data_IF_848717909066
#
_entry.id   IF_848717909066
#
_cell.length_a   1.000
_cell.length_b   1.000
_cell.length_c   1.000
_cell.angle_alpha   90.00
_cell.angle_beta   90.00
_cell.angle_gamma   90.00
#
_symmetry.space_group_name_H-M   'P 1'
#
loop_
_entity.id
_entity.type
_entity.pdbx_description
1 polymer ?
#
# COMPACT_ATOMS: atom_id res chain seq x y z
N UNK A 1 -2.54 1.95 6.05
CA UNK A 1 -3.33 1.48 7.13
C UNK A 1 -3.90 3.14 6.94
N UNK A 2 -4.80 3.57 7.21
CA UNK A 2 -4.95 4.57 7.71
C UNK A 2 -5.04 4.95 8.83
N UNK A 3 -4.20 6.24 8.95
CA UNK A 3 -4.28 7.03 11.06
C UNK A 3 -5.28 7.72 10.21
N UNK A 4 -6.12 7.27 11.16
CA UNK A 4 -7.56 7.85 11.70
C UNK A 4 -7.60 8.68 12.65
N UNK A 5 -7.49 10.52 12.80
CA UNK A 5 -7.29 11.17 13.47
C UNK A 5 -8.38 11.81 13.44
N UNK A 6 -8.95 12.17 14.80
CA UNK A 6 -10.61 12.24 15.70
C UNK A 6 -10.26 13.55 15.76
N UNK A 7 -10.99 14.42 15.18
CA UNK A 7 -10.71 15.76 15.60
C UNK A 7 -12.20 16.49 15.63
N UNK A 8 -12.92 16.63 16.52
CA UNK A 8 -13.93 17.57 16.80
C UNK A 8 -14.53 17.39 18.53
N UNK A 9 -14.57 18.35 19.22
CA UNK A 9 -14.89 18.42 20.48
C UNK A 9 -14.36 17.38 22.10
N UNK A 10 -13.88 16.59 21.39
CA UNK A 10 -13.08 15.47 22.18
C UNK A 10 -11.46 15.95 22.85
N UNK A 11 -11.77 16.34 24.25
CA UNK A 11 -10.50 16.55 25.27
C UNK A 11 -10.00 14.84 25.79
N UNK A 12 -11.00 14.29 25.41
CA UNK A 12 -10.33 12.86 26.14
C UNK A 12 -9.82 11.88 25.52
N UNK A 13 -8.74 10.86 25.66
CA UNK A 13 -8.76 9.72 25.02
C UNK A 13 -9.48 8.82 25.20
N UNK A 14 -9.37 8.05 23.42
CA UNK A 14 -10.89 7.20 23.02
C UNK A 14 -10.26 6.46 22.60
N UNK A 15 -10.40 4.94 23.45
CA UNK A 15 -9.78 3.50 22.93
C UNK A 15 -10.56 2.85 22.54
N UNK A 16 -9.47 1.71 21.57
CA UNK A 16 -10.67 0.75 20.73
C UNK A 16 -9.82 -0.68 20.39
N UNK A 17 -11.05 -1.30 20.59
CA UNK A 17 -10.53 -3.29 19.93
C UNK A 17 -10.48 -3.20 18.64
N UNK A 18 -9.06 -3.38 18.32
CA UNK A 18 -8.88 -3.92 16.83
C UNK A 18 -9.18 -5.37 16.39
N UNK A 19 -10.22 -5.84 15.82
CA UNK A 19 -10.74 -7.00 15.46
C UNK A 19 -10.46 -7.16 13.76
N UNK A 20 -10.25 -8.69 13.43
CA UNK A 20 -10.25 -9.16 12.40
C UNK A 20 -10.58 -10.49 12.42
N UNK A 21 -11.74 -11.08 11.39
CA UNK A 21 -12.40 -12.00 11.50
C UNK A 21 -13.14 -12.48 12.89
N UNK A 22 -13.71 -11.06 13.24
CA UNK A 22 -14.59 -10.99 15.03
C UNK A 22 -12.97 -11.72 15.94
N UNK A 23 -11.71 -12.05 15.71
CA UNK A 23 -10.56 -12.12 16.75
C UNK A 23 -10.17 -10.67 16.97
N UNK A 24 -10.19 -10.13 17.91
CA UNK A 24 -9.07 -9.12 19.02
C UNK A 24 -7.81 -9.77 18.65
N UNK A 25 -7.39 -8.09 17.77
CA UNK A 25 -6.23 -8.54 17.19
C UNK A 25 -4.97 -7.82 17.82
N UNK A 26 -5.88 -6.33 18.48
CA UNK A 26 -4.85 -4.98 18.87
C UNK A 26 -5.60 -4.63 19.72
N UNK A 27 -4.96 -2.76 19.89
CA UNK A 27 -6.20 -1.85 20.13
C UNK A 27 -5.42 -0.50 19.29
N UNK A 28 -6.78 0.55 19.50
CA UNK A 28 -6.24 1.32 18.91
C UNK A 28 -6.83 2.85 19.99
N UNK A 29 -5.69 4.09 19.90
CA UNK A 29 -5.93 5.28 21.06
C UNK A 29 -5.80 6.38 19.99
N UNK A 30 -7.25 6.71 20.28
CA UNK A 30 -7.36 8.28 19.89
C UNK A 30 -7.16 9.53 20.54
N UNK A 31 -6.54 10.54 20.95
CA UNK A 31 -6.37 11.56 21.63
C UNK A 31 -6.34 12.98 21.36
N UNK A 32 -7.04 13.91 21.13
CA UNK A 32 -6.93 14.99 21.01
C UNK A 32 -6.50 16.30 22.38
N UNK A 33 -5.85 16.95 22.00
CA UNK A 33 -5.32 17.97 22.98
C UNK A 33 -5.43 19.33 21.96
N UNK A 34 -5.55 20.50 22.72
CA UNK A 34 -5.29 22.05 22.55
C UNK A 34 -4.03 22.33 22.83
N UNK A 35 -3.69 22.88 21.90
CA UNK A 35 -2.10 23.46 22.25
C UNK A 35 -1.79 24.50 21.87
N UNK A 36 -0.74 25.25 21.88
CA UNK A 36 0.01 26.49 21.35
C UNK A 36 1.18 26.24 20.32
N UNK A 37 0.67 26.26 18.90
CA UNK A 37 2.44 26.58 18.23
C UNK A 37 2.71 27.24 17.29
N UNK A 38 3.62 28.59 17.17
CA UNK A 38 4.14 29.30 16.89
C UNK A 38 3.36 30.61 17.18
N UNK A 39 2.85 30.41 18.65
CA UNK A 39 1.93 31.63 18.66
C UNK A 39 0.30 31.70 18.18
N UNK A 40 -0.14 30.78 17.61
CA UNK A 40 -1.59 29.87 17.13
C UNK A 40 -2.18 29.41 18.26
N UNK A 41 -3.51 29.24 18.39
CA UNK A 41 -4.38 28.39 19.08
C UNK A 41 -4.09 27.03 17.99
N UNK A 42 -3.64 25.75 18.04
CA UNK A 42 -3.23 24.51 17.81
C UNK A 42 -3.85 23.58 18.48
N UNK A 43 -4.07 22.60 17.63
CA UNK A 43 -4.76 21.23 17.82
C UNK A 43 -3.52 20.29 17.95
N UNK A 44 -3.21 19.25 18.89
CA UNK A 44 -2.29 18.08 18.80
C UNK A 44 -3.39 17.12 18.74
N UNK A 45 -3.35 15.52 17.93
CA UNK A 45 -4.28 14.71 17.62
C UNK A 45 -2.79 13.36 17.77
N UNK A 46 -3.40 12.90 18.35
CA UNK A 46 -1.99 11.63 18.49
C UNK A 46 -3.24 10.38 18.62
N UNK A 47 -2.43 9.52 17.67
CA UNK A 47 -3.19 8.03 16.76
C UNK A 47 -2.05 7.00 17.28
N UNK A 48 -2.32 6.10 18.14
CA UNK A 48 -1.43 4.95 18.64
C UNK A 48 -2.15 3.53 18.19
N UNK A 49 -1.62 3.11 17.69
CA UNK A 49 -2.49 1.18 17.25
C UNK A 49 -1.19 0.13 17.36
N UNK A 50 -1.62 -0.43 18.14
CA UNK A 50 -0.88 -1.67 18.35
C UNK A 50 -1.57 -2.91 17.91
N UNK A 51 -0.55 -3.56 16.78
CA UNK A 51 -1.46 -5.12 16.44
C UNK A 51 -0.41 -6.27 16.24
N UNK A 52 -1.46 -7.40 16.59
CA UNK A 52 -0.53 -8.80 16.91
C UNK A 52 -1.39 -9.35 15.64
N UNK A 53 -0.92 -9.96 14.53
CA UNK A 53 -1.15 -10.78 13.47
C UNK A 53 -0.34 -11.57 13.27
N UNK A 54 -0.97 -12.64 12.33
CA UNK A 54 -0.38 -13.53 11.38
C UNK A 54 0.00 -12.66 9.75
N UNK A 55 0.88 -12.88 9.05
CA UNK A 55 1.01 -12.62 7.48
C UNK A 55 2.24 -13.63 6.86
N UNK A 56 1.49 -14.28 6.12
CA UNK A 56 2.08 -15.10 5.51
C UNK A 56 2.87 -16.28 6.18
N UNK A 57 1.74 -16.98 7.57
CA UNK A 57 2.48 -17.55 8.16
C UNK A 57 3.41 -17.53 8.99
N UNK A 58 3.87 -16.32 9.42
CA UNK A 58 4.50 -15.46 10.55
C UNK A 58 3.73 -14.63 11.42
N UNK A 59 4.12 -14.63 12.77
CA UNK A 59 3.50 -13.64 13.64
C UNK A 59 4.12 -12.59 13.25
N UNK A 60 3.67 -11.24 13.54
CA UNK A 60 3.98 -9.74 13.66
C UNK A 60 3.38 -8.91 14.46
N UNK A 61 4.40 -8.35 15.17
CA UNK A 61 3.87 -7.29 16.14
C UNK A 61 4.17 -5.92 15.82
N UNK A 62 3.10 -5.25 15.46
CA UNK A 62 3.26 -3.60 14.97
C UNK A 62 2.33 -2.96 16.00
N UNK A 63 3.84 -1.82 15.95
CA UNK A 63 3.10 -0.63 16.52
C UNK A 63 3.29 0.48 15.59
N UNK A 64 2.04 1.53 15.72
CA UNK A 64 1.93 2.71 14.78
C UNK A 64 1.92 3.61 16.09
N UNK A 65 2.35 4.98 15.64
CA UNK A 65 2.25 6.01 16.54
C UNK A 65 2.11 7.13 15.82
N UNK A 66 1.30 8.08 15.69
CA UNK A 66 1.30 9.68 14.82
C UNK A 66 0.67 10.34 15.60
N UNK A 67 1.43 11.88 15.15
CA UNK A 67 1.37 12.72 16.22
C UNK A 67 1.24 13.84 15.15
N UNK A 68 0.51 14.78 14.88
CA UNK A 68 0.04 15.73 13.95
C UNK A 68 -0.79 17.03 14.93
N UNK A 69 0.16 18.23 14.36
CA UNK A 69 -0.36 19.32 14.98
C UNK A 69 -1.03 20.01 14.04
N UNK A 70 -2.32 20.72 14.21
CA UNK A 70 -2.83 21.04 13.12
C UNK A 70 -3.34 22.62 13.50
N UNK A 71 -3.40 23.81 12.64
CA UNK A 71 -3.91 25.26 13.18
C UNK A 71 -5.01 25.52 12.17
N UNK A 72 -6.05 25.87 12.28
CA UNK A 72 -7.37 25.86 11.47
C UNK A 72 -7.38 24.62 10.39
N UNK A 73 -7.83 23.56 11.10
CA UNK A 73 -7.96 22.25 10.29
C UNK A 73 -6.78 21.86 9.18
N UNK A 74 -5.78 22.62 9.48
CA UNK A 74 -4.58 22.08 8.44
C UNK A 74 -3.84 21.55 9.51
N UNK A 75 -2.93 20.84 8.49
CA UNK A 75 -1.69 20.13 9.23
C UNK A 75 -0.55 21.14 8.82
N UNK A 76 0.44 21.26 10.08
CA UNK A 76 1.33 22.07 10.25
C UNK A 76 2.81 20.71 10.26
N UNK A 77 2.69 19.76 11.41
CA UNK A 77 3.95 19.18 11.66
C UNK A 77 3.05 17.89 11.58
N UNK A 78 3.80 16.98 11.23
CA UNK A 78 3.35 15.26 11.89
C UNK A 78 4.97 14.89 12.49
N UNK A 79 4.48 14.18 13.03
CA UNK A 79 5.64 12.98 13.75
C UNK A 79 4.95 11.39 13.53
N UNK A 80 5.33 10.68 12.47
CA UNK A 80 5.05 9.13 12.97
C UNK A 80 6.09 8.29 13.14
N UNK A 81 5.35 7.16 13.70
CA UNK A 81 6.72 6.23 14.45
C UNK A 81 5.69 4.75 13.90
N UNK A 82 6.47 4.24 13.35
CA UNK A 82 6.51 2.61 13.23
C UNK A 82 7.24 1.42 13.47
N UNK A 83 6.86 0.49 13.96
CA UNK A 83 7.72 -0.58 14.61
C UNK A 83 7.60 -1.93 14.31
N UNK A 84 7.74 -2.89 13.69
CA UNK A 84 7.67 -4.20 13.40
C UNK A 84 9.14 -4.94 13.74
N UNK A 85 9.23 -6.31 14.00
CA UNK A 85 9.81 -7.48 14.09
C UNK A 85 10.97 -6.92 14.59
N UNK A 86 11.33 -5.67 15.42
CA UNK A 86 12.56 -5.29 15.96
C UNK A 86 13.49 -3.97 15.31
N UNK A 87 11.92 -3.96 14.02
CA UNK A 87 12.88 -2.49 13.31
C UNK A 87 11.98 -1.14 13.43
N UNK A 88 11.99 -0.03 13.35
CA UNK A 88 11.77 1.27 13.61
C UNK A 88 12.09 1.96 12.30
N UNK A 89 10.86 2.65 11.89
CA UNK A 89 11.01 3.86 10.95
C UNK A 89 10.65 5.19 11.66
N UNK A 90 10.79 6.31 11.77
CA UNK A 90 10.25 7.52 11.99
C UNK A 90 10.06 8.35 10.62
N UNK A 91 9.30 8.87 10.76
CA UNK A 91 8.77 10.36 9.73
C UNK A 91 8.81 11.48 10.43
N UNK A 92 9.20 12.61 10.18
CA UNK A 92 8.64 14.01 10.88
C UNK A 92 8.38 14.08 9.69
N UNK A 93 7.41 15.52 9.32
CA UNK A 93 6.88 16.28 8.46
C UNK A 93 6.37 17.25 8.35
N UNK A 94 6.91 18.32 7.73
CA UNK A 94 6.60 19.77 7.71
C UNK A 94 5.57 20.15 6.78
N UNK A 95 4.31 20.81 7.01
CA UNK A 95 3.44 20.96 5.87
C UNK A 95 3.33 22.53 5.74
N UNK A 96 4.16 23.41 4.19
CA UNK A 96 3.80 24.51 4.22
C UNK A 96 2.53 25.18 3.35
N UNK A 97 2.52 26.04 2.42
CA UNK A 97 1.53 26.18 1.46
C UNK A 97 1.53 25.09 -0.16
N UNK A 98 2.80 24.99 0.23
CA UNK A 98 3.15 24.68 -1.59
C UNK A 98 4.17 23.42 -1.69
N UNK A 99 4.63 23.33 -0.59
CA UNK A 99 5.03 21.84 0.10
C UNK A 99 5.06 20.76 1.29
N UNK A 100 5.59 19.61 1.46
CA UNK A 100 5.85 18.98 2.25
C UNK A 100 6.91 18.76 3.09
N UNK A 101 8.12 18.82 3.46
CA UNK A 101 9.31 18.09 3.87
C UNK A 101 9.30 17.35 4.91
N UNK A 102 9.93 15.62 4.32
CA UNK A 102 9.70 15.05 5.08
C UNK A 102 11.06 14.30 5.33
N UNK A 103 11.58 14.30 6.69
CA UNK A 103 12.74 13.32 7.21
C UNK A 103 12.61 12.22 7.79
N UNK A 104 13.00 10.98 7.22
CA UNK A 104 13.04 9.64 7.61
C UNK A 104 13.94 9.12 8.20
N UNK A 105 14.38 8.36 8.91
CA UNK A 105 14.94 7.31 9.29
C UNK A 105 14.42 6.19 9.43
N UNK A 106 14.94 5.18 8.32
CA UNK A 106 14.92 3.85 8.80
C UNK A 106 16.06 3.40 9.45
N UNK A 107 16.03 2.99 10.63
CA UNK A 107 16.85 2.18 11.73
C UNK A 107 18.38 2.99 11.69
N UNK A 108 18.39 3.98 11.72
CA UNK A 108 19.72 5.12 11.71
C UNK A 108 20.07 5.60 10.20
N UNK A 109 19.34 4.89 9.41
CA UNK A 109 19.77 5.55 7.98
C UNK A 109 18.94 7.04 7.67
N UNK A 110 19.33 7.49 7.53
CA UNK A 110 18.40 9.26 7.24
C UNK A 110 18.44 9.91 6.05
N UNK A 111 17.04 10.15 5.17
CA UNK A 111 17.03 10.78 4.33
C UNK A 111 15.78 11.60 4.16
N UNK A 112 15.92 12.76 3.46
CA UNK A 112 14.89 13.60 3.25
C UNK A 112 14.38 13.74 1.71
N UNK A 113 12.98 13.68 1.39
CA UNK A 113 12.31 14.46 0.45
C UNK A 113 11.45 15.52 0.64
N UNK A 114 10.94 16.02 -0.48
CA UNK A 114 10.03 17.25 -0.57
C UNK A 114 9.11 16.80 -1.69
N UNK A 115 8.14 17.12 -1.00
CA UNK A 115 6.35 16.67 -1.56
C UNK A 115 5.70 17.98 -2.24
N UNK A 116 5.58 18.22 -3.20
CA UNK A 116 4.58 19.51 -3.47
C UNK A 116 3.46 18.54 -3.58
N UNK A 117 2.88 19.78 -3.03
CA UNK A 117 1.03 20.22 -2.85
C UNK A 117 0.64 20.35 -4.46
N UNK A 118 -0.63 20.09 -4.64
CA UNK A 118 -1.52 20.29 -5.73
C UNK A 118 -1.91 21.44 -5.37
N UNK A 119 -2.30 22.40 -6.76
CA UNK A 119 -2.16 24.20 -6.44
C UNK A 119 -3.88 24.14 -5.80
N UNK A 120 -4.40 23.20 -6.07
CA UNK A 120 -6.24 22.85 -6.08
C UNK A 120 -6.65 22.12 -4.49
N UNK A 121 -5.26 21.65 -3.93
CA UNK A 121 -5.39 20.19 -3.25
C UNK A 121 -5.73 20.87 -2.07
N UNK A 122 -6.97 20.56 -1.23
CA UNK A 122 -6.87 20.46 0.36
C UNK A 122 -6.50 19.25 1.25
N UNK A 123 -5.41 19.60 1.96
CA UNK A 123 -4.70 18.73 2.77
C UNK A 123 -5.23 18.69 4.24
N UNK A 124 -5.84 17.34 4.46
CA UNK A 124 -6.52 17.53 6.19
C UNK A 124 -5.15 16.30 6.69
N UNK A 125 -5.14 16.16 7.97
CA UNK A 125 -5.11 14.85 8.87
C UNK A 125 -5.74 13.87 9.06
N UNK A 126 -7.42 14.05 8.58
CA UNK A 126 -8.10 12.89 8.80
C UNK A 126 -9.41 13.10 7.87
N UNK A 127 -10.29 12.33 7.56
CA UNK A 127 -11.42 12.79 6.80
C UNK A 127 -12.11 13.27 7.64
N UNK A 128 -12.82 12.34 8.80
CA UNK A 128 -13.69 13.57 9.88
C UNK A 128 -13.60 15.22 9.89
N UNK A 129 -12.23 15.44 10.07
CA UNK A 129 -11.95 16.94 9.88
C UNK A 129 -12.05 17.58 8.65
N UNK A 130 -11.45 16.61 7.45
CA UNK A 130 -11.85 17.48 6.15
C UNK A 130 -13.49 17.38 5.89
N UNK A 131 -14.20 16.54 6.56
CA UNK A 131 -15.89 16.72 6.34
C UNK A 131 -16.60 17.79 7.20
N UNK A 132 -15.15 18.09 8.62
CA UNK A 132 -16.39 19.30 9.56
C UNK A 132 -16.15 20.44 8.97
N UNK A 133 -14.71 20.33 8.30
CA UNK A 133 -14.48 21.79 7.92
C UNK A 133 -15.35 22.25 6.60
N UNK A 134 -15.95 21.50 6.06
CA UNK A 134 -17.12 21.64 5.25
C UNK A 134 -18.13 21.61 5.46
N UNK A 135 -19.16 22.73 6.45
CA UNK A 135 -20.36 22.35 6.63
C UNK A 135 -21.66 22.67 5.64
N UNK A 136 -22.56 21.69 5.51
CA UNK A 136 -23.30 21.64 4.41
C UNK A 136 -22.86 20.61 3.20
N UNK A 137 -22.18 19.45 3.15
CA UNK A 137 -22.13 18.91 2.04
C UNK A 137 -22.89 17.55 3.03
N UNK A 138 -23.86 17.44 3.15
CA UNK A 138 -24.55 16.37 3.00
C UNK A 138 -24.99 16.13 1.49
N UNK A 139 -25.06 14.82 1.18
CA UNK A 139 -25.60 13.90 0.10
C UNK A 139 -24.25 14.68 -1.06
N UNK A 140 -22.75 15.29 -0.19
CA UNK A 140 -22.04 15.67 -1.26
C UNK A 140 -20.37 14.93 -0.97
N UNK A 141 -20.29 14.37 -2.39
CA UNK A 141 -18.67 13.92 -2.43
C UNK A 141 -17.85 14.92 -2.10
N UNK A 142 -16.58 14.72 -1.41
CA UNK A 142 -15.21 15.73 -0.98
C UNK A 142 -14.30 14.82 -1.44
N UNK A 143 -13.29 15.44 -2.58
CA UNK A 143 -11.84 15.16 -2.41
C UNK A 143 -10.97 16.25 -1.69
N UNK A 144 -10.20 14.96 -1.66
CA UNK A 144 -8.75 15.84 -0.18
C UNK A 144 -7.99 14.94 -0.29
N UNK A 145 -6.72 15.40 0.24
CA UNK A 145 -5.66 14.90 0.30
C UNK A 145 -5.24 14.71 1.75
N UNK A 146 -4.61 13.16 1.87
CA UNK A 146 -3.93 12.76 3.31
C UNK A 146 -2.20 12.68 2.82
N UNK A 147 -1.40 13.38 3.90
CA UNK A 147 0.19 12.84 3.85
C UNK A 147 0.25 11.58 4.16
N UNK A 148 0.39 10.31 3.74
CA UNK A 148 0.50 9.11 3.97
C UNK A 148 2.10 8.85 4.32
N UNK A 149 2.60 8.73 5.87
CA UNK A 149 4.02 8.78 6.16
C UNK A 149 4.40 7.71 6.13
N UNK A 150 3.79 6.67 5.58
CA UNK A 150 4.44 5.08 5.89
C UNK A 150 4.88 4.38 4.30
N UNK A 151 4.72 5.16 3.09
CA UNK A 151 4.81 5.30 2.17
C UNK A 151 5.76 7.00 1.91
N UNK A 152 5.52 7.97 2.11
CA UNK A 152 5.86 9.38 2.14
C UNK A 152 5.42 10.24 1.09
N UNK A 153 4.18 9.93 0.94
CA UNK A 153 2.96 9.94 -0.25
C UNK A 153 2.05 10.66 0.24
N UNK A 154 1.59 11.78 -1.04
CA UNK A 154 0.18 11.98 -0.74
C UNK A 154 -0.49 11.24 -1.18
N UNK A 155 -1.96 10.63 -0.73
CA UNK A 155 -2.74 9.90 -0.77
C UNK A 155 -4.30 10.81 -1.36
N UNK A 156 -4.76 10.44 -2.66
CA UNK A 156 -6.04 11.25 -2.78
C UNK A 156 -7.35 10.38 -2.43
N UNK A 157 -7.70 11.34 -1.91
CA UNK A 157 -9.51 10.20 -0.71
C UNK A 157 -10.22 10.51 -1.43
N UNK A 158 -11.36 10.22 -1.08
CA UNK A 158 -12.95 10.69 -1.16
C UNK A 158 -13.72 10.36 0.04
N UNK A 159 -14.47 11.47 0.36
CA UNK A 159 -15.23 11.00 1.15
C UNK A 159 -17.06 11.26 1.03
N UNK A 160 -17.45 10.66 1.80
CA UNK A 160 -19.36 10.44 1.40
C UNK A 160 -20.17 10.04 2.48
N UNK A 161 -21.54 10.49 2.32
CA UNK A 161 -21.94 9.58 3.39
C UNK A 161 -22.83 8.43 2.38
N UNK A 162 -22.87 7.35 3.05
CA UNK A 162 -23.11 6.43 2.85
C UNK A 162 -24.57 5.72 2.93
N UNK A 163 -25.33 5.10 2.65
CA UNK A 163 -26.67 4.39 2.68
C UNK A 163 -27.51 4.73 4.25
N UNK A 164 -28.33 4.65 4.74
CA UNK A 164 -28.25 4.22 5.88
C UNK A 164 -28.01 2.68 6.35
N UNK A 165 -27.92 2.38 7.61
CA UNK A 165 -27.69 1.15 7.98
C UNK A 165 -28.43 0.41 9.34
N UNK A 166 -28.84 -0.26 9.59
CA UNK A 166 -29.23 -0.59 11.01
C UNK A 166 -27.93 -1.55 11.67
N UNK A 167 -27.95 -0.38 12.87
CA UNK A 167 -26.71 -1.10 14.05
C UNK A 167 -27.73 -1.18 15.35
N UNK A 168 -27.99 -2.42 15.99
CA UNK A 168 -28.84 -2.63 16.99
C UNK A 168 -29.79 -1.69 17.18
N UNK A 169 -30.53 -1.72 16.27
CA UNK A 169 -31.94 -1.12 15.91
C UNK A 169 -31.73 0.37 15.96
N UNK A 170 -30.67 1.25 15.40
CA UNK A 170 -30.39 2.66 14.93
C UNK A 170 -29.76 2.54 13.71
N UNK A 171 -30.41 3.18 12.81
CA UNK A 171 -30.40 3.64 11.35
C UNK A 171 -28.87 4.39 11.56
N UNK A 172 -28.28 4.37 10.99
CA UNK A 172 -27.11 5.31 10.95
C UNK A 172 -26.19 5.08 9.59
N UNK A 173 -26.42 6.40 9.35
CA UNK A 173 -25.19 6.52 7.86
C UNK A 173 -24.03 6.77 7.73
N UNK A 174 -23.12 5.78 7.60
CA UNK A 174 -21.66 6.18 7.62
C UNK A 174 -20.97 6.47 6.95
N UNK A 175 -19.65 7.63 7.32
CA UNK A 175 -19.41 8.00 6.24
C UNK A 175 -18.20 7.40 5.56
N UNK A 176 -18.55 7.21 4.08
CA UNK A 176 -17.58 6.24 3.80
C UNK A 176 -16.76 7.03 2.76
N UNK A 177 -14.97 6.30 3.80
CA UNK A 177 -13.58 7.06 2.87
C UNK A 177 -13.25 6.23 2.25
N UNK A 178 -12.76 6.67 0.74
CA UNK A 178 -12.30 5.70 -0.38
C UNK A 178 -10.86 6.23 -0.13
N UNK A 179 -9.87 5.71 0.20
CA UNK A 179 -8.71 5.56 0.15
C UNK A 179 -7.88 4.63 -1.01
N UNK A 180 -6.85 5.02 -1.40
CA UNK A 180 -6.89 3.91 -3.36
C UNK A 180 -6.22 2.70 -2.71
N UNK A 181 -5.94 2.32 -0.92
CA UNK A 181 -5.61 1.40 -0.96
C UNK A 181 -6.95 0.70 0.00
N UNK A 182 -8.11 1.30 0.30
CA UNK A 182 -8.57 0.73 0.88
C UNK A 182 -10.01 1.48 0.98
N UNK A 183 -11.23 0.74 1.26
CA UNK A 183 -12.77 1.31 1.70
C UNK A 183 -12.55 1.30 2.96
N UNK A 184 -13.17 2.36 3.69
CA UNK A 184 -13.18 2.83 5.15
C UNK A 184 -14.62 3.31 5.62
N UNK A 185 -15.31 2.82 6.45
CA UNK A 185 -16.92 3.10 6.55
C UNK A 185 -16.88 3.15 8.19
N UNK A 186 -17.09 4.71 8.52
CA UNK A 186 -16.99 5.10 9.93
C UNK A 186 -18.68 5.47 9.96
N UNK A 187 -18.88 4.90 11.47
CA UNK A 187 -20.30 4.91 11.93
C UNK A 187 -20.10 5.92 13.36
N UNK A 188 -20.85 7.17 13.46
CA UNK A 188 -20.79 7.99 14.11
C UNK A 188 -22.48 8.25 14.85
N UNK A 189 -22.51 8.81 16.02
CA UNK A 189 -23.32 8.79 16.95
C UNK A 189 -24.37 9.92 16.48
N UNK A 190 -25.31 10.25 17.08
CA UNK A 190 -25.97 11.57 16.77
C UNK A 190 -24.90 12.45 17.70
N UNK A 191 -24.04 12.77 18.60
CA UNK A 191 -23.13 13.36 19.48
C UNK A 191 -21.90 13.40 18.31
N UNK A 192 -21.58 12.29 17.23
CA UNK A 192 -20.77 12.76 16.61
C UNK A 192 -19.45 11.58 17.38
N UNK A 193 -19.77 11.14 17.99
CA UNK A 193 -18.58 9.67 18.71
C UNK A 193 -18.60 8.49 17.20
N UNK A 194 -17.26 7.99 17.69
CA UNK A 194 -16.69 7.11 16.69
C UNK A 194 -17.90 5.56 17.56
N UNK A 195 -18.59 5.13 16.65
CA UNK A 195 -19.80 3.96 17.38
C UNK A 195 -18.65 2.30 17.08
N UNK A 196 -18.51 2.25 15.53
CA UNK A 196 -17.64 1.56 15.04
C UNK A 196 -17.06 2.09 13.54
N UNK A 197 -15.41 1.31 13.07
CA UNK A 197 -15.14 1.53 11.83
C UNK A 197 -15.07 0.10 11.23
N UNK A 198 -15.02 0.11 10.04
CA UNK A 198 -15.05 -1.02 9.07
C UNK A 198 -14.91 -0.73 8.39
N UNK A 199 -13.24 -1.51 7.65
CA UNK A 199 -12.81 -1.44 6.19
C UNK A 199 -12.76 -2.59 5.66
N UNK A 200 -12.71 -2.30 4.41
CA UNK A 200 -12.89 -3.23 3.16
C UNK A 200 -11.87 -4.33 2.89
N UNK A 201 -11.41 -4.87 4.57
CA UNK A 201 -10.14 -5.94 4.35
C UNK A 201 -10.24 -6.72 5.78
N UNK A 202 -12.27 -6.38 6.17
CA UNK A 202 -12.41 -7.15 7.28
C UNK A 202 -11.94 -6.34 8.38
N UNK A 203 -10.59 -5.53 9.04
CA UNK A 203 -10.57 -4.52 10.26
C UNK A 203 -11.75 -4.27 10.46
N UNK A 204 -11.92 -4.36 11.46
CA UNK A 204 -13.12 -4.14 12.91
C UNK A 204 -12.59 -2.53 13.89
N UNK A 205 -12.94 -2.14 14.01
CA UNK A 205 -12.40 -1.25 15.26
C UNK A 205 -13.77 -1.40 15.93
N UNK A 206 -13.93 -0.79 17.75
CA UNK A 206 -15.08 -0.91 18.60
C UNK A 206 -14.87 -0.04 19.44
N UNK A 207 -15.44 0.77 20.01
CA UNK A 207 -14.93 1.12 21.28
C UNK A 207 -14.92 0.23 22.30
N UNK A 208 -13.73 0.73 23.16
CA UNK A 208 -13.15 -0.28 24.30
C UNK A 208 -12.96 0.66 25.09
N UNK A 209 -13.76 0.63 27.04
CA UNK A 209 -12.73 0.97 27.78
C UNK A 209 -11.27 0.73 27.67
N UNK A 210 -10.21 1.94 28.40
CA UNK A 210 -8.95 2.32 28.89
C UNK A 210 -8.19 0.71 29.27
N UNK A 211 -8.89 -0.13 30.72
CA UNK A 211 -8.88 -1.55 30.73
C UNK A 211 -8.70 -2.41 29.99
N UNK A 212 -10.08 -2.35 29.09
CA UNK A 212 -10.44 -3.78 28.44
C UNK A 212 -9.53 -3.72 26.83
N UNK A 213 -9.37 -2.08 26.77
CA UNK A 213 -7.89 -1.95 25.57
C UNK A 213 -6.37 -2.22 26.21
N UNK A 214 -6.28 -2.37 27.01
CA UNK A 214 -4.66 -2.22 27.12
C UNK A 214 -4.83 -4.48 28.09
N UNK A 215 -5.85 -4.21 28.19
CA UNK A 215 -5.91 -6.01 28.75
C UNK A 215 -5.19 -7.19 27.45
N UNK A 216 -4.16 -7.82 27.93
CA UNK A 216 -3.59 -8.26 27.28
C UNK A 216 -4.23 -9.43 26.67
N UNK A 217 -3.91 -9.85 25.44
CA UNK A 217 -4.96 -10.20 24.10
C UNK A 217 -4.51 -11.62 24.39
N UNK A 218 -5.50 -12.42 24.74
CA UNK A 218 -5.39 -14.27 25.57
C UNK A 218 -5.28 -14.61 23.62
N UNK A 219 -4.30 -14.94 23.20
CA UNK A 219 -4.81 -15.55 21.91
C UNK A 219 -4.57 -17.31 22.10
N UNK A 220 -6.11 -17.88 22.27
CA UNK A 220 -6.46 -19.18 22.11
C UNK A 220 -6.63 -19.82 21.00
N UNK A 221 -5.75 -19.50 19.94
CA UNK A 221 -5.61 -20.10 18.62
C UNK A 221 -4.41 -19.09 17.87
N UNK A 222 -4.20 -19.31 16.78
CA UNK A 222 -3.68 -19.33 15.53
C UNK A 222 -3.65 -17.63 15.57
N UNK A 223 -3.17 -16.64 15.09
CA UNK A 223 -3.27 -15.49 14.42
C UNK A 223 -4.06 -15.41 13.64
N UNK A 224 -5.21 -14.41 12.98
CA UNK A 224 -5.81 -14.38 11.89
C UNK A 224 -4.83 -13.65 10.98
N UNK A 225 -4.13 -14.59 9.93
CA UNK A 225 -3.41 -13.98 8.85
C UNK A 225 -4.26 -12.89 7.55
N UNK A 226 -3.16 -12.04 8.02
CA UNK A 226 -4.10 -11.05 6.80
C UNK A 226 -3.86 -11.35 5.74
N UNK A 227 -3.09 -12.18 5.04
CA UNK A 227 -2.53 -13.10 3.32
C UNK A 227 -3.95 -13.59 3.33
N UNK A 228 -3.80 -14.56 4.30
CA UNK A 228 -5.44 -15.36 4.18
C UNK A 228 -6.78 -14.96 4.00
N UNK A 229 -6.89 -13.92 4.96
CA UNK A 229 -8.25 -12.92 4.86
C UNK A 229 -8.14 -12.50 3.62
N UNK A 230 -7.38 -12.01 2.82
CA UNK A 230 -7.64 -11.08 1.83
C UNK A 230 -7.38 -11.82 0.37
N UNK A 231 -6.99 -13.10 0.61
CA UNK A 231 -6.52 -14.36 -0.63
C UNK A 231 -8.25 -14.44 -1.32
N UNK A 232 -8.15 -14.61 -2.37
CA UNK A 232 -9.30 -14.98 -3.35
C UNK A 232 -8.77 -16.26 -4.01
N UNK A 233 -10.22 -16.86 -3.69
CA UNK A 233 -10.42 -18.41 -4.11
C UNK A 233 -11.11 -18.35 -5.88
N UNK A 234 -10.86 -18.37 -7.15
CA UNK A 234 -11.30 -18.29 -8.15
C UNK A 234 -12.16 -19.97 -7.84
N UNK A 235 -12.97 -19.54 -9.15
CA UNK A 235 -14.29 -20.60 -9.83
C UNK A 235 -13.93 -20.72 -11.26
N UNK A 236 -13.90 -22.03 -11.32
CA UNK A 236 -13.53 -23.14 -11.03
C UNK A 236 -11.64 -23.24 -10.61
N UNK A 237 -11.41 -23.73 -9.76
CA UNK A 237 -9.96 -23.93 -9.25
C UNK A 237 -9.07 -23.70 -10.51
N UNK A 238 -7.92 -23.34 -10.55
CA UNK A 238 -6.94 -22.92 -11.24
C UNK A 238 -6.11 -24.19 -10.99
N UNK A 239 -5.62 -24.74 -12.15
CA UNK A 239 -4.59 -26.26 -12.65
C UNK A 239 -2.97 -25.38 -12.88
N UNK A 240 -2.30 -25.99 -12.31
CA UNK A 240 -0.79 -25.81 -12.26
C UNK A 240 -0.19 -24.41 -12.53
N UNK A 241 -0.76 -23.36 -11.63
CA UNK A 241 -0.63 -22.03 -11.93
C UNK A 241 0.80 -21.19 -12.81
N UNK A 242 1.51 -22.21 -11.91
CA UNK A 242 3.43 -21.76 -12.55
C UNK A 242 3.43 -21.70 -13.76
N UNK A 243 3.18 -22.48 -14.11
CA UNK A 243 2.90 -23.03 -16.19
C UNK A 243 1.81 -22.76 -17.23
N UNK A 244 0.81 -21.87 -16.05
CA UNK A 244 -0.04 -21.05 -17.32
C UNK A 244 0.28 -20.24 -18.24
N UNK A 245 0.20 -20.25 -19.19
CA UNK A 245 0.96 -19.37 -20.27
C UNK A 245 -0.20 -18.51 -20.79
N UNK A 246 -1.52 -19.39 -20.73
CA UNK A 246 -2.86 -17.86 -21.35
C UNK A 246 -3.75 -18.52 -20.05
N UNK A 247 -4.91 -17.09 -19.38
CA UNK A 247 -5.76 -16.91 -18.43
C UNK A 247 -6.82 -16.16 -19.10
N UNK A 248 -7.92 -16.49 -18.99
CA UNK A 248 -9.14 -15.26 -19.02
C UNK A 248 -9.85 -15.60 -17.70
N UNK A 249 -10.15 -14.49 -17.48
CA UNK A 249 -10.60 -14.40 -15.41
C UNK A 249 -11.70 -13.36 -16.08
N UNK A 250 -12.98 -13.93 -15.55
CA UNK A 250 -14.00 -12.45 -15.09
C UNK A 250 -13.78 -11.66 -13.53
N UNK A 251 -13.45 -10.95 -13.02
CA UNK A 251 -13.10 -10.28 -12.31
C UNK A 251 -13.90 -9.44 -11.64
N UNK A 252 -15.04 -9.42 -10.37
CA UNK A 252 -15.53 -8.17 -9.76
C UNK A 252 -15.20 -7.94 -8.09
N UNK A 253 -15.40 -6.71 -7.82
CA UNK A 253 -15.58 -6.12 -6.62
C UNK A 253 -16.14 -4.89 -6.39
N UNK A 254 -16.70 -5.14 -5.41
CA UNK A 254 -17.44 -3.42 -5.29
C UNK A 254 -16.46 -2.37 -5.16
N UNK A 255 -15.24 -2.21 -5.00
CA UNK A 255 -14.65 -1.32 -4.91
C UNK A 255 -13.56 -1.31 -6.30
N UNK A 256 -13.85 -1.81 -7.21
CA UNK A 256 -13.02 -2.27 -8.51
C UNK A 256 -13.30 -0.89 -9.61
N UNK A 257 -12.93 -0.31 -9.82
CA UNK A 257 -12.63 1.04 -10.83
C UNK A 257 -12.41 0.76 -12.08
N UNK A 258 -11.16 -0.03 -11.92
CA UNK A 258 -10.52 0.09 -13.20
C UNK A 258 -9.53 -0.99 -13.10
N UNK A 259 -8.74 -1.33 -13.94
CA UNK A 259 -7.46 -1.88 -14.07
C UNK A 259 -6.66 -1.67 -15.11
N UNK A 260 -4.99 -1.76 -14.99
CA UNK A 260 -4.37 -1.24 -16.02
C UNK A 260 -4.43 -2.41 -17.38
N UNK A 261 -4.65 -2.04 -18.61
CA UNK A 261 -4.45 -2.47 -19.41
C UNK A 261 -2.92 -2.26 -20.16
N UNK A 262 -2.24 -3.42 -20.73
CA UNK A 262 -1.11 -3.53 -21.26
C UNK A 262 -0.26 -4.62 -21.87
N UNK A 263 0.96 -4.31 -21.78
CA UNK A 263 1.45 -5.46 -23.36
C UNK A 263 1.23 -7.17 -22.83
N UNK A 264 0.92 -7.88 -21.57
CA UNK A 264 0.42 -8.65 -21.12
C UNK A 264 -0.82 -9.34 -21.06
N UNK A 265 -1.29 -8.10 -20.46
CA UNK A 265 -3.10 -8.11 -19.90
C UNK A 265 -3.94 -6.93 -20.55
N UNK A 266 -4.87 -7.89 -21.21
CA UNK A 266 -6.30 -7.20 -21.72
C UNK A 266 -7.72 -6.91 -21.00
N UNK A 267 -8.01 -5.83 -20.53
CA UNK A 267 -9.10 -5.70 -19.97
C UNK A 267 -10.30 -5.21 -20.52
N UNK A 268 -11.38 -5.96 -20.60
CA UNK A 268 -12.58 -5.33 -20.86
C UNK A 268 -13.63 -5.44 -19.73
N UNK A 269 -14.40 -4.22 -20.08
CA UNK A 269 -15.24 -3.90 -18.89
C UNK A 269 -16.56 -4.68 -19.36
N UNK A 270 -17.17 -4.92 -18.49
CA UNK A 270 -18.93 -5.75 -18.98
C UNK A 270 -19.51 -5.51 -17.33
N UNK A 271 -20.88 -5.95 -17.90
CA UNK A 271 -22.27 -5.31 -17.09
C UNK A 271 -21.70 -5.45 -15.62
N UNK A 272 -21.49 -7.08 -15.33
CA UNK A 272 -21.46 -7.71 -14.20
C UNK A 272 -19.52 -7.79 -13.42
N UNK A 273 -18.36 -6.36 -13.90
CA UNK A 273 -17.33 -6.68 -13.36
C UNK A 273 -16.05 -6.41 -14.51
N UNK A 274 -15.25 -6.94 -15.04
CA UNK A 274 -13.78 -6.95 -15.87
C UNK A 274 -13.66 -8.52 -16.23
N UNK A 275 -13.86 -8.41 -17.92
CA UNK A 275 -12.86 -9.52 -18.45
C UNK A 275 -11.49 -9.15 -18.50
N UNK A 276 -10.25 -10.05 -17.48
CA UNK A 276 -9.07 -9.89 -17.48
C UNK A 276 -8.74 -11.07 -18.44
N UNK A 277 -7.83 -10.76 -20.36
CA UNK A 277 -6.97 -11.98 -20.43
C UNK A 277 -5.86 -11.49 -20.51
N UNK A 278 -4.81 -12.84 -19.84
CA UNK A 278 -3.34 -12.43 -19.67
C UNK A 278 -2.45 -13.31 -20.12
N UNK A 279 -1.66 -13.18 -21.02
CA UNK A 279 -0.61 -14.09 -21.75
C UNK A 279 0.55 -13.98 -21.50
N UNK A 280 1.03 -15.00 -21.27
CA UNK A 280 2.65 -15.18 -20.94
C UNK A 280 3.72 -14.39 -21.87
N UNK A 281 4.58 -13.29 -20.81
CA UNK A 281 4.93 -12.37 -22.05
C UNK A 281 6.28 -13.60 -22.90
N UNK A 282 6.24 -13.19 -23.97
CA UNK A 282 7.04 -14.37 -24.56
C UNK A 282 8.75 -13.31 -24.88
N UNK A 283 10.00 -14.18 -24.68
CA UNK A 283 11.20 -13.38 -24.62
C UNK A 283 10.64 -12.91 -27.01
N UNK A 284 11.19 -11.51 -26.73
CA UNK A 284 11.42 -11.11 -28.07
C UNK A 284 12.41 -10.50 -27.72
N UNK A 285 12.72 -9.96 -29.55
CA UNK A 285 14.56 -9.01 -29.46
C UNK A 285 13.92 -7.84 -28.72
N UNK A 286 14.93 -7.31 -27.78
CA UNK A 286 14.89 -6.00 -27.37
C UNK A 286 15.73 -5.47 -27.84
N UNK A 287 15.45 -3.96 -27.68
CA UNK A 287 16.59 -2.98 -28.05
C UNK A 287 17.72 -2.75 -26.77
N UNK A 288 18.52 -2.23 -27.02
CA UNK A 288 19.76 -1.79 -26.28
C UNK A 288 19.48 -0.50 -25.24
N UNK A 289 19.62 -1.19 -24.16
CA UNK A 289 20.16 -0.38 -23.15
C UNK A 289 19.71 1.19 -22.99
N UNK A 290 20.89 1.71 -24.13
CA UNK A 290 20.78 3.17 -24.17
C UNK A 290 19.49 3.66 -25.44
N UNK A 291 19.10 3.08 -26.23
CA UNK A 291 17.73 3.25 -26.57
C UNK A 291 16.52 3.21 -26.06
N UNK A 292 16.27 2.28 -24.88
CA UNK A 292 15.16 2.08 -23.70
C UNK A 292 15.38 3.52 -23.24
N UNK A 293 16.54 3.84 -22.22
CA UNK A 293 16.72 4.91 -21.87
C UNK A 293 16.43 6.06 -22.34
N UNK A 294 16.47 6.37 -23.58
CA UNK A 294 16.54 7.57 -24.35
C UNK A 294 14.66 7.73 -24.42
N UNK A 295 14.02 6.26 -24.59
CA UNK A 295 12.47 6.15 -24.94
C UNK A 295 11.82 6.33 -23.83
N UNK A 296 12.02 5.54 -22.21
CA UNK A 296 11.48 5.94 -21.36
C UNK A 296 12.14 6.56 -20.45
N UNK A 297 12.85 7.95 -19.99
CA UNK A 297 13.69 8.59 -19.07
C UNK A 297 12.60 8.57 -17.81
N UNK A 298 11.65 9.06 -17.57
CA UNK A 298 10.98 9.30 -16.56
C UNK A 298 11.08 7.79 -16.01
N UNK A 299 11.02 7.04 -15.95
CA UNK A 299 11.45 5.47 -15.33
C UNK A 299 12.84 5.07 -14.60
N UNK A 300 13.87 6.09 -15.18
CA UNK A 300 14.94 6.02 -14.51
C UNK A 300 15.50 6.82 -13.29
N UNK A 301 14.22 7.76 -12.92
CA UNK A 301 14.71 8.44 -11.94
C UNK A 301 14.37 7.77 -10.60
N UNK A 302 15.40 8.37 -9.56
CA UNK A 302 15.85 7.36 -8.36
C UNK A 302 14.24 8.36 -7.27
N UNK A 303 14.17 7.70 -6.70
CA UNK A 303 13.05 8.06 -5.40
C UNK A 303 13.75 7.79 -3.80
N UNK A 304 12.86 8.05 -3.02
CA UNK A 304 12.80 7.79 -1.39
C UNK A 304 13.68 6.14 -1.16
N UNK A 305 12.59 5.41 -1.92
CA UNK A 305 12.75 3.88 -1.63
C UNK A 305 12.93 3.26 -2.86
N UNK A 306 13.59 4.04 -4.03
CA UNK A 306 14.43 3.59 -4.82
C UNK A 306 15.69 4.36 -5.32
N UNK A 307 16.23 4.09 -4.45
CA UNK A 307 17.55 5.06 -4.58
C UNK A 307 18.58 4.63 -5.74
N UNK A 308 18.09 4.83 -7.00
CA UNK A 308 18.82 3.97 -8.01
C UNK A 308 20.33 5.13 -8.52
N UNK A 309 20.28 6.20 -8.00
CA UNK A 309 21.70 7.05 -7.67
C UNK A 309 22.58 6.67 -6.82
N UNK A 310 22.46 6.10 -5.95
CA UNK A 310 23.51 6.02 -5.25
C UNK A 310 24.72 5.15 -5.44
N UNK A 311 25.52 5.49 -5.31
CA UNK A 311 26.90 5.09 -5.49
C UNK A 311 27.18 3.63 -5.81
N UNK A 312 26.57 2.46 -4.49
CA UNK A 312 26.64 1.18 -3.97
C UNK A 312 25.83 0.71 -5.20
N UNK A 313 24.57 1.25 -5.75
CA UNK A 313 23.49 0.84 -6.33
C UNK A 313 23.81 0.64 -7.61
N UNK A 314 24.59 1.26 -8.06
CA UNK A 314 24.84 1.90 -9.26
C UNK A 314 26.42 1.13 -9.51
N UNK A 315 27.54 1.05 -8.82
CA UNK A 315 28.26 -0.23 -8.64
C UNK A 315 28.07 -1.35 -8.81
N UNK A 316 26.97 -1.81 -7.86
CA UNK A 316 25.99 -3.27 -8.14
C UNK A 316 25.83 -3.81 -9.42
N UNK A 317 24.85 -2.77 -10.33
CA UNK A 317 24.40 -3.14 -10.92
C UNK A 317 25.14 -3.02 -12.20
N UNK A 318 25.59 -2.13 -12.24
CA UNK A 318 26.64 -2.50 -13.59
C UNK A 318 27.55 -3.83 -13.34
N UNK A 319 28.45 -4.21 -12.09
CA UNK A 319 28.73 -5.50 -12.12
C UNK A 319 27.82 -6.91 -12.58
N UNK A 320 26.67 -6.96 -11.79
CA UNK A 320 25.41 -7.96 -12.85
C UNK A 320 25.54 -7.53 -13.72
N UNK A 321 25.39 -6.36 -14.65
CA UNK A 321 24.98 -6.53 -16.25
C UNK A 321 26.29 -6.92 -16.94
N UNK A 322 27.24 -6.29 -16.64
CA UNK A 322 28.61 -6.55 -17.00
C UNK A 322 28.33 -5.69 -18.65
N UNK A 323 28.89 -6.84 -19.63
CA UNK A 323 29.13 -6.23 -20.85
C UNK A 323 27.71 -5.93 -21.50
N UNK A 324 27.04 -6.79 -20.92
CA UNK A 324 25.47 -6.70 -21.35
C UNK A 324 24.56 -5.44 -21.98
N UNK A 325 24.67 -5.18 -23.34
CA UNK A 325 23.82 -4.29 -23.86
C UNK A 325 21.88 -4.24 -24.10
N UNK A 326 22.05 -5.91 -24.29
CA UNK A 326 20.72 -6.01 -24.67
C UNK A 326 19.30 -5.55 -23.21
N UNK A 327 18.64 -5.09 -23.48
CA UNK A 327 17.74 -4.43 -22.07
C UNK A 327 17.33 -5.75 -20.88
N UNK A 328 16.27 -6.76 -21.85
CA UNK A 328 15.66 -8.06 -21.40
C UNK A 328 16.85 -8.95 -21.02
N UNK A 329 18.19 -8.97 -21.35
CA UNK A 329 19.15 -9.75 -20.84
C UNK A 329 19.79 -9.08 -19.36
N UNK A 330 19.67 -7.98 -19.32
CA UNK A 330 20.32 -6.90 -18.44
C UNK A 330 18.90 -7.06 -17.47
N UNK A 331 18.31 -7.27 -17.49
CA UNK A 331 17.24 -6.85 -16.59
C UNK A 331 16.60 -8.67 -15.84
N UNK A 332 17.08 -9.21 -16.82
CA UNK A 332 17.12 -10.86 -16.05
C UNK A 332 18.14 -11.32 -15.22
N UNK A 333 19.49 -10.85 -15.69
CA UNK A 333 20.65 -10.70 -14.69
C UNK A 333 19.95 -10.35 -13.40
N UNK A 334 19.47 -9.29 -13.83
CA UNK A 334 19.15 -8.10 -12.13
C UNK A 334 18.14 -9.57 -11.24
N UNK A 335 17.27 -9.60 -12.36
CA UNK A 335 16.05 -10.79 -11.17
C UNK A 335 16.71 -11.71 -10.71
N UNK A 336 18.06 -12.61 -11.91
CA UNK A 336 18.37 -13.94 -11.04
C UNK A 336 19.41 -13.29 -10.08
N UNK A 337 19.96 -12.01 -9.62
CA UNK A 337 21.02 -11.91 -8.90
C UNK A 337 19.91 -11.45 -7.66
N UNK A 338 18.80 -10.54 -7.67
CA UNK A 338 18.10 -10.63 -6.96
C UNK A 338 17.63 -11.48 -5.99
N UNK A 339 16.93 -12.58 -6.88
CA UNK A 339 16.55 -14.20 -6.78
C UNK A 339 17.16 -14.85 -5.58
N UNK A 340 18.55 -14.89 -6.06
CA UNK A 340 19.76 -15.75 -5.24
C UNK A 340 20.09 -14.73 -4.24
N UNK A 341 19.98 -13.88 -4.05
CA UNK A 341 20.80 -12.80 -2.51
C UNK A 341 19.48 -12.69 -1.14
N UNK A 342 18.19 -12.53 -2.13
CA UNK A 342 17.41 -12.97 -0.64
C UNK A 342 16.79 -13.79 -0.06
N UNK A 343 16.06 -13.69 0.78
CA UNK A 343 15.68 -14.79 1.42
C UNK A 343 14.04 -14.38 1.57
N UNK A 344 12.94 -14.96 1.53
CA UNK A 344 11.85 -14.58 1.89
C UNK A 344 11.39 -14.31 3.25
N UNK A 345 10.75 -13.34 4.01
CA UNK A 345 11.06 -12.93 5.47
C UNK A 345 9.22 -12.38 5.38
N UNK A 346 8.45 -12.94 5.97
CA UNK A 346 7.24 -12.26 6.04
C UNK A 346 6.82 -11.53 7.37
N UNK A 347 7.73 -11.77 7.83
CA UNK A 347 7.55 -11.23 9.83
C UNK A 347 7.80 -9.35 9.18
N UNK A 348 8.23 -8.81 8.06
CA UNK A 348 8.61 -7.51 8.12
C UNK A 348 7.24 -6.52 7.31
N UNK A 349 7.14 -6.43 8.65
CA UNK A 349 5.59 -5.15 8.09
C UNK A 349 5.67 -4.25 7.95
N UNK A 350 7.37 -3.29 7.58
CA UNK A 350 7.31 -2.13 7.40
C UNK A 350 7.91 -1.48 6.12
N UNK A 351 7.48 -0.61 5.21
CA UNK A 351 8.04 -0.75 3.74
C UNK A 351 9.35 0.07 4.00
N UNK A 352 10.80 -0.38 3.12
CA UNK A 352 11.55 -0.14 3.33
C UNK A 352 12.18 0.44 2.16
N UNK A 353 13.25 1.06 2.13
CA UNK A 353 14.18 1.47 1.04
C UNK A 353 15.23 0.62 0.78
N UNK A 354 15.30 0.69 -0.72
CA UNK A 354 16.61 -0.39 -1.35
C UNK A 354 18.03 -0.74 -1.01
N UNK A 355 18.33 0.30 -0.16
CA UNK A 355 19.81 0.31 0.89
C UNK A 355 19.62 -0.59 1.77
N UNK A 356 18.35 -0.49 2.71
CA UNK A 356 17.93 -1.25 3.75
C UNK A 356 17.37 -3.36 3.23
N UNK A 357 16.95 -3.13 2.44
CA UNK A 357 16.98 -4.42 1.57
C UNK A 357 17.78 -5.40 1.29
N UNK A 358 18.90 -4.82 0.52
CA UNK A 358 20.50 -4.69 0.08
C UNK A 358 21.42 -5.82 1.48
N UNK A 359 21.13 -4.53 2.44
CA UNK A 359 21.69 -4.61 3.83
C UNK A 359 21.51 -5.88 4.26
N UNK A 360 20.50 -6.35 4.22
CA UNK A 360 19.54 -7.45 5.16
C UNK A 360 19.24 -8.83 4.34
N UNK A 361 19.28 -8.26 3.23
CA UNK A 361 18.73 -9.88 2.00
C UNK A 361 17.57 -10.26 2.49
N UNK A 362 16.80 -10.11 3.42
CA UNK A 362 15.32 -10.86 3.58
C UNK A 362 13.97 -9.51 2.95
N UNK A 363 12.89 -9.91 3.33
CA UNK A 363 11.93 -9.60 2.71
C UNK A 363 10.50 -10.70 2.62
N UNK A 364 9.55 -9.62 1.50
CA UNK A 364 8.33 -9.77 0.89
C UNK A 364 8.41 -9.62 -0.46
N UNK A 365 7.75 -9.96 -1.18
CA UNK A 365 7.64 -9.45 -2.79
C UNK A 365 7.79 -8.10 -3.14
N UNK A 366 7.11 -7.12 -2.40
CA UNK A 366 7.35 -5.68 -2.41
C UNK A 366 9.08 -5.32 -1.93
N UNK A 367 9.58 -5.99 -1.14
CA UNK A 367 11.07 -5.52 -0.92
C UNK A 367 12.10 -6.41 -1.96
N UNK A 368 11.69 -7.24 -2.91
CA UNK A 368 12.27 -7.73 -3.75
C UNK A 368 12.15 -7.23 -4.93
N UNK A 369 10.89 -6.49 -5.33
CA UNK A 369 10.14 -5.97 -6.16
C UNK A 369 10.92 -4.28 -6.32
N UNK A 370 11.64 -3.70 -4.89
CA UNK A 370 11.97 -2.31 -4.46
C UNK A 370 13.51 -2.37 -5.35
N UNK A 371 13.85 -3.44 -4.81
CA UNK A 371 15.45 -3.97 -4.90
C UNK A 371 15.28 -4.11 -6.47
N UNK A 372 14.69 -4.81 -7.39
CA UNK A 372 14.89 -5.24 -8.63
C UNK A 372 14.67 -3.81 -9.28
N UNK A 373 13.71 -3.13 -8.95
CA UNK A 373 13.70 -1.25 -9.88
C UNK A 373 14.51 -0.79 -9.58
N UNK A 374 15.45 -0.64 -8.34
CA UNK A 374 16.28 0.09 -8.21
C UNK A 374 17.57 0.11 -8.93
N UNK A 375 17.90 -1.65 -8.91
CA UNK A 375 19.13 -2.20 -9.55
C UNK A 375 18.71 -2.12 -11.13
N UNK A 376 18.09 -1.98 -11.67
CA UNK A 376 17.38 -1.90 -13.10
C UNK A 376 17.66 -0.10 -13.18
N UNK A 377 17.15 0.66 -13.02
CA UNK A 377 17.26 1.72 -12.51
C UNK A 377 18.66 2.33 -12.76
N UNK A 378 19.10 1.81 -11.82
CA UNK A 378 21.03 2.18 -11.68
C UNK A 378 21.67 1.85 -13.08
N UNK A 379 21.09 0.56 -13.15
CA UNK A 379 21.99 0.18 -14.91
C UNK A 379 21.21 0.69 -16.14
N UNK A 380 20.14 1.57 -16.07
CA UNK A 380 19.43 2.61 -16.82
C UNK A 380 18.68 1.64 -17.89
N UNK A 381 17.88 0.54 -16.91
CA UNK A 381 17.35 0.41 -17.54
C UNK A 381 15.67 0.95 -17.18
N UNK A 382 14.80 1.25 -17.79
CA UNK A 382 13.38 2.14 -17.40
C UNK A 382 12.93 1.14 -16.81
N UNK A 383 12.25 0.97 -15.74
CA UNK A 383 11.52 0.07 -14.54
C UNK A 383 10.55 0.29 -13.74
N UNK A 384 9.27 0.25 -13.62
CA UNK A 384 8.06 -0.09 -12.98
C UNK A 384 7.48 -0.48 -12.49
N UNK A 385 7.07 -0.25 -10.70
CA UNK A 385 6.75 -1.48 -10.14
C UNK A 385 5.21 -1.97 -10.59
N UNK A 386 4.74 -2.70 -10.60
CA UNK A 386 3.39 -3.33 -10.82
C UNK A 386 2.68 -4.12 -9.29
N UNK A 387 1.74 -4.29 -9.44
CA UNK A 387 0.91 -4.90 -7.82
C UNK A 387 -0.05 -5.35 -8.19
N UNK A 388 -0.35 -6.64 -7.59
CA UNK A 388 -1.91 -6.81 -8.01
C UNK A 388 -1.89 -8.61 -7.40
N UNK A 389 -2.25 -9.67 -7.99
CA UNK A 389 -2.71 -10.60 -7.62
C UNK A 389 -1.61 -11.48 -8.54
N UNK A 390 -1.15 -12.78 -7.95
CA UNK A 390 -0.72 -13.96 -8.08
C UNK A 390 -1.71 -15.42 -7.76
N UNK A 391 -1.40 -16.01 -8.47
CA UNK A 391 -1.73 -17.28 -8.00
C UNK A 391 -1.20 -18.38 -7.10
N UNK A 392 -1.10 -18.90 -6.69
CA UNK A 392 0.03 -19.83 -5.39
C UNK A 392 -0.96 -21.07 -5.69
N UNK A 393 -0.82 -22.02 -5.28
CA UNK A 393 -1.32 -23.19 -5.29
C UNK A 393 -3.08 -23.28 -5.48
N UNK A 394 -3.40 -22.36 -6.71
CA UNK A 394 -5.10 -22.36 -7.13
C UNK A 394 -5.68 -20.78 -6.48
N UNK A 395 -4.50 -20.81 -5.51
CA UNK A 395 -5.24 -19.71 -4.76
C UNK A 395 -4.74 -18.15 -4.81
N UNK A 396 -5.32 -16.99 -5.42
CA UNK A 396 -4.82 -16.04 -5.41
C UNK A 396 -4.52 -14.71 -3.86
N UNK A 397 -2.89 -14.70 -4.32
CA UNK A 397 -2.30 -13.38 -3.34
C UNK A 397 -2.31 -12.11 -3.65
N UNK A 398 -2.37 -11.42 -2.96
CA UNK A 398 -1.65 -10.19 -3.07
C UNK A 398 -0.40 -10.47 -3.63
N UNK A 399 0.67 -9.32 -4.71
CA UNK A 399 1.27 -9.50 -5.22
C UNK A 399 2.40 -8.38 -5.63
N UNK A 400 3.83 -8.39 -6.00
CA UNK A 400 4.59 -7.39 -6.31
C UNK A 400 5.16 -7.54 -7.07
N UNK A 401 5.76 -7.05 -8.44
CA UNK A 401 7.18 -7.46 -9.39
C UNK A 401 7.45 -5.84 -9.93
N UNK A 402 8.35 -6.39 -11.01
CA UNK A 402 8.97 -4.95 -11.77
C UNK A 402 8.06 -4.88 -13.25
N UNK A 403 8.26 -4.22 -13.56
CA UNK A 403 8.01 -4.50 -15.64
C UNK A 403 8.98 -2.79 -15.95
N UNK A 404 9.97 -4.33 -17.17
CA UNK A 404 10.86 -2.98 -17.82
C UNK A 404 10.51 -2.99 -19.36
N UNK A 405 10.88 -1.55 -19.63
CA UNK A 405 10.57 -1.20 -21.10
C UNK A 405 12.06 -2.04 -22.13
N UNK A 406 11.60 -2.83 -22.66
CA UNK A 406 12.47 -4.08 -23.23
C UNK A 406 12.46 -2.72 -24.80
N UNK A 407 11.91 -1.60 -25.18
CA UNK A 407 12.08 -0.92 -26.67
C UNK A 407 10.53 -0.84 -27.27
N UNK A 408 9.96 -1.91 -27.09
CA UNK A 408 8.42 -1.77 -27.41
C UNK A 408 7.03 -2.60 -26.57
N UNK A 409 7.68 -2.95 -25.84
CA UNK A 409 7.24 -3.64 -24.62
C UNK A 409 7.30 -3.48 -22.94
N UNK A 410 6.48 -3.22 -21.96
CA UNK A 410 6.45 -3.39 -20.82
C UNK A 410 6.57 -4.92 -20.48
N UNK A 411 7.78 -5.36 -20.21
CA UNK A 411 8.12 -6.88 -20.28
C UNK A 411 8.12 -7.19 -18.04
N UNK A 412 7.31 -7.84 -17.51
CA UNK A 412 7.37 -7.95 -16.10
C UNK A 412 8.49 -9.12 -15.92
N UNK A 413 8.98 -8.77 -14.45
CA UNK A 413 10.25 -9.39 -14.23
C UNK A 413 9.53 -9.79 -12.66
N UNK A 414 9.46 -10.65 -12.15
CA UNK A 414 9.09 -11.31 -10.78
C UNK A 414 10.78 -12.15 -10.21
N UNK A 415 11.39 -11.26 -8.89
CA UNK A 415 12.34 -11.63 -8.65
C UNK A 415 12.31 -13.19 -7.03
N UNK A 416 10.42 -13.35 -7.13
CA UNK A 416 10.42 -14.35 -5.64
C UNK A 416 11.17 -15.64 -6.14
N UNK A 417 11.51 -16.50 -5.11
CA UNK A 417 11.80 -17.34 -5.65
C UNK A 417 11.34 -18.80 -5.81
N UNK A 418 10.18 -18.70 -5.75
CA UNK A 418 9.19 -19.54 -6.03
C UNK A 418 8.26 -19.39 -7.54
N UNK A 419 9.01 -18.48 -8.24
CA UNK A 419 8.43 -18.04 -9.73
C UNK A 419 9.80 -18.35 -10.47
N UNK A 420 10.17 -19.42 -11.46
CA UNK A 420 11.33 -19.59 -12.12
C UNK A 420 10.72 -18.68 -13.76
N UNK A 421 9.75 -18.84 -13.86
CA UNK A 421 9.19 -17.59 -15.09
C UNK A 421 8.27 -17.12 -14.37
N UNK A 422 7.57 -15.93 -15.11
CA UNK A 422 6.05 -15.07 -15.08
C UNK A 422 5.25 -15.77 -15.69
N UNK A 423 4.38 -16.29 -15.00
CA UNK A 423 2.81 -16.61 -14.99
C UNK A 423 1.76 -16.55 -15.98
N UNK A 424 1.07 -16.91 -16.99
CA UNK A 424 -0.25 -15.57 -16.91
C UNK A 424 -1.13 -15.80 -15.72
N UNK A 425 -0.91 -15.99 -14.22
CA UNK A 425 -1.66 -16.12 -12.97
C UNK A 425 -1.07 -14.43 -12.54
N UNK A 426 -0.80 -14.02 -12.68
CA UNK A 426 -0.40 -12.35 -12.45
C UNK A 426 -1.31 -11.58 -13.02
N UNK A 427 -2.43 -11.07 -11.93
CA UNK A 427 -3.42 -10.31 -12.57
C UNK A 427 -3.13 -8.66 -11.88
N UNK A 428 -2.56 -7.82 -13.00
CA UNK A 428 -2.03 -6.73 -12.66
C UNK A 428 -3.20 -5.86 -12.06
N UNK A 429 -3.30 -4.96 -10.79
CA UNK A 429 -4.25 -4.28 -10.51
C UNK A 429 -3.65 -2.48 -10.58
N UNK A 430 -2.31 -2.45 -10.36
CA UNK A 430 -1.68 -1.03 -10.59
C UNK A 430 -0.49 -1.16 -10.73
N UNK A 431 0.14 0.13 -11.43
CA UNK A 431 1.73 0.03 -11.44
C UNK A 431 1.97 1.53 -11.39
N UNK A 432 3.26 1.68 -11.13
CA UNK A 432 3.67 3.14 -11.34
C UNK A 432 5.09 3.21 -10.47
N UNK A 433 5.45 4.37 -10.01
CA UNK A 433 6.06 4.17 -8.44
C UNK A 433 5.91 3.59 -7.26
N UNK A 434 6.32 3.81 -6.15
CA UNK A 434 6.22 2.74 -5.08
C UNK A 434 4.36 3.67 -4.43
N UNK A 435 3.95 4.65 -4.47
CA UNK A 435 3.32 5.62 -4.32
C UNK A 435 2.36 4.77 -4.92
N UNK A 436 2.09 4.80 -6.43
CA UNK A 436 1.05 4.34 -7.25
C UNK A 436 1.01 2.62 -7.17
N UNK A 437 1.92 2.40 -7.32
CA UNK A 437 1.88 0.59 -7.35
C UNK A 437 1.88 -0.27 -6.63
N UNK A 438 2.28 0.30 -4.98
CA UNK A 438 1.71 -0.23 -3.61
C UNK A 438 -0.09 0.64 -2.86
N UNK A 439 -0.31 1.43 -3.87
CA UNK A 439 -1.55 2.08 -3.26
C UNK A 439 -3.08 1.26 -4.20
N UNK A 440 -2.13 0.05 -4.01
CA UNK A 440 -3.67 -0.93 -4.85
C UNK A 440 -4.60 -1.25 -3.30
N UNK A 441 -5.78 -1.24 -4.20
CA UNK A 441 -7.13 -1.52 -3.47
C UNK A 441 -7.00 -2.75 -3.28
N UNK A 442 -7.19 -3.46 -2.02
CA UNK A 442 -7.71 -4.62 -1.39
C UNK A 442 -9.62 -4.64 -2.13
N UNK A 443 -9.54 -5.85 -3.16
CA UNK A 443 -10.35 -5.77 -3.63
C UNK A 443 -11.70 -6.35 -2.45
N UNK A 444 -12.95 -5.59 -2.23
CA UNK A 444 -13.61 -5.85 -1.41
C UNK A 444 -14.74 -6.84 -2.11
N UNK A 445 -15.33 -8.18 -1.54
CA UNK A 445 -16.04 -8.91 -1.69
C UNK A 445 -15.87 -9.60 -3.28
N UNK A 446 -14.27 -9.69 -3.47
CA UNK A 446 -13.79 -10.19 -4.66
C UNK A 446 -14.33 -11.19 -5.12
N UNK A 447 -14.69 -11.48 -6.42
CA UNK A 447 -15.21 -12.89 -7.17
C UNK A 447 -14.32 -13.06 -8.40
N UNK A 448 -13.43 -14.12 -8.56
CA UNK A 448 -12.69 -14.29 -10.11
C UNK A 448 -13.23 -15.33 -10.09
N UNK A 449 -13.36 -15.80 -11.80
CA UNK A 449 -14.42 -16.92 -12.92
C UNK A 449 -13.12 -16.89 -13.38
N UNK A 450 -12.56 -18.10 -13.50
CA UNK A 450 -12.06 -18.40 -14.51
C UNK A 450 -12.79 -19.07 -15.94
N UNK A 451 -12.54 -18.24 -16.85
CA UNK A 451 -13.14 -18.39 -17.95
C UNK A 451 -12.48 -20.05 -19.15
N UNK A 452 -11.05 -19.68 -19.02
CA UNK A 452 -10.26 -19.85 -19.86
C UNK A 452 -8.88 -19.85 -18.95
N UNK A 453 -8.24 -21.63 -19.56
CA UNK A 453 -6.79 -21.69 -18.83
C UNK A 453 -6.02 -22.48 -19.69
N UNK A 454 -4.80 -22.07 -20.31
CA UNK A 454 -4.22 -23.10 -21.10
C UNK A 454 -2.31 -23.01 -20.73
#
# INVERSE_FOLDING_TARGET
>A
MVTLSLAAGMLEAQYFGVYLQGQRVGYALYETTRTVFAGKSAERSRSLTVLKIGLIGSEVDMKIDSETITVANRPLRMRFLTSSAGRTQTVEARFSETSIEASINNGGTLSNTTIPLPKDGRIYDDPITALQAQPGIAGKELNFYIFDPSSVALMKNRAFFGEKEDMDGVSIAPVIVEDPRLTTKIYLSGKGDIVKVGTSIGVEMKPLSKAQALEEIKNTGTRPDLAEVTAIRPTPTLNNPQTTKFLKLKVSAENLRGMPSGDFQKIEKSDSGWTVSITQPRAEPSKSISECAKAQPTWLKASHLIPSDNPKMVALAKKIVGSTTDTAKAAEKIRTHVNSIMTPDAGIGILRDANEVLKTRVGVCRDYAILTATLCRAAKLPAKLASGLVSFDGTFYYHAWVEVFTGSKWVPYDSIPSAPEFSATHVKLSEGNVDTAFAFTVLSGAKIEVLEQK
#
